data_IF_158165231172
#
_entry.id   IF_158165231172
#
_cell.length_a   1.000
_cell.length_b   1.000
_cell.length_c   1.000
_cell.angle_alpha   90.00
_cell.angle_beta   90.00
_cell.angle_gamma   90.00
#
_symmetry.space_group_name_H-M   'P 1'
#
loop_
_entity.id
_entity.type
_entity.pdbx_description
1 polymer ?
#
# COMPACT_ATOMS: atom_id res chain seq x y z
N UNK A 1 36.38 34.96 28.85
CA UNK A 1 35.58 35.71 27.99
C UNK A 1 36.35 35.84 27.19
N UNK A 2 36.00 35.16 26.04
CA UNK A 2 34.72 34.42 25.24
C UNK A 2 35.02 33.62 24.05
N UNK A 3 34.19 32.83 24.29
CA UNK A 3 34.63 31.34 22.99
C UNK A 3 33.34 31.73 22.55
N UNK A 4 33.58 31.19 21.39
CA UNK A 4 33.19 31.74 19.79
C UNK A 4 31.49 30.63 19.65
N UNK A 5 30.94 31.48 18.67
CA UNK A 5 30.16 31.15 17.39
C UNK A 5 28.84 29.90 17.35
N UNK A 6 27.68 30.40 17.48
CA UNK A 6 26.86 29.99 16.25
C UNK A 6 27.37 28.83 15.89
N UNK A 7 26.44 27.55 15.64
CA UNK A 7 25.39 27.25 14.77
C UNK A 7 24.33 26.72 15.55
N UNK A 8 23.00 26.64 15.06
CA UNK A 8 22.11 25.47 15.26
C UNK A 8 22.05 24.77 14.21
N UNK A 9 22.84 23.37 13.97
CA UNK A 9 22.55 21.90 13.73
C UNK A 9 21.87 21.14 13.78
N UNK A 10 20.68 21.69 13.14
CA UNK A 10 19.79 20.40 13.51
C UNK A 10 19.92 19.21 12.39
N UNK A 11 21.29 18.63 13.00
CA UNK A 11 21.57 17.33 11.78
C UNK A 11 19.61 16.80 10.93
N UNK A 12 20.24 16.95 10.25
CA UNK A 12 19.22 16.08 9.23
C UNK A 12 20.19 15.19 8.59
N UNK A 13 19.81 13.76 9.40
CA UNK A 13 20.40 12.45 8.95
C UNK A 13 19.93 11.16 9.22
N UNK A 14 18.40 11.65 9.24
CA UNK A 14 17.82 9.95 8.96
C UNK A 14 17.50 9.50 8.12
N UNK A 15 18.53 9.51 7.08
CA UNK A 15 18.14 8.22 5.71
C UNK A 15 17.67 6.91 6.97
N UNK A 16 16.61 6.76 7.00
CA UNK A 16 15.90 5.66 7.11
C UNK A 16 15.73 4.81 6.09
N UNK A 17 16.41 3.64 5.72
CA UNK A 17 15.70 3.33 4.45
C UNK A 17 14.62 2.87 4.58
N UNK A 18 13.59 3.73 4.19
CA UNK A 18 12.47 3.26 4.00
C UNK A 18 12.64 2.07 2.68
N UNK A 19 11.54 0.78 3.60
CA UNK A 19 11.39 -0.28 2.89
C UNK A 19 10.38 -0.38 1.64
N UNK A 20 10.44 -0.46 0.20
CA UNK A 20 9.33 0.20 -0.36
C UNK A 20 8.58 -1.10 -1.11
N UNK A 21 7.46 -1.67 -0.70
CA UNK A 21 7.20 -2.52 -1.25
C UNK A 21 6.34 -2.14 -2.67
N UNK A 22 6.73 -2.74 -3.56
CA UNK A 22 6.36 -2.98 -4.84
C UNK A 22 4.97 -3.76 -5.38
N UNK A 23 4.12 -2.67 -5.06
CA UNK A 23 2.19 -2.79 -5.37
C UNK A 23 1.87 -2.93 -6.61
N UNK A 24 0.91 -4.13 -7.21
CA UNK A 24 0.42 -3.67 -8.43
C UNK A 24 -1.00 -3.29 -8.31
N UNK A 25 -1.28 -2.41 -8.95
CA UNK A 25 -3.00 -1.54 -9.00
C UNK A 25 -3.29 -2.31 -10.37
N UNK A 26 -4.76 -2.60 -10.16
CA UNK A 26 -5.31 -3.54 -11.38
C UNK A 26 -6.68 -2.29 -11.66
N UNK A 27 -6.67 -2.18 -13.35
CA UNK A 27 -7.93 -1.80 -13.41
C UNK A 27 -9.18 -2.58 -14.43
N UNK A 28 -9.84 -3.43 -13.90
CA UNK A 28 -10.37 -4.40 -14.97
C UNK A 28 -11.65 -3.97 -16.11
N UNK A 29 -11.70 -2.96 -16.10
CA UNK A 29 -13.12 -1.89 -16.31
C UNK A 29 -13.17 -1.94 -18.09
N UNK A 30 -12.01 -2.18 -18.20
CA UNK A 30 -11.32 -1.59 -19.81
C UNK A 30 -11.61 0.48 -20.03
N UNK A 31 -10.72 1.01 -20.96
CA UNK A 31 -10.97 1.97 -21.25
C UNK A 31 -9.95 2.53 -22.63
N UNK A 32 -9.87 3.81 -23.01
CA UNK A 32 -8.74 3.73 -24.10
C UNK A 32 -7.29 4.37 -23.46
N UNK A 33 -7.11 5.27 -22.61
CA UNK A 33 -6.80 5.80 -21.68
C UNK A 33 -6.51 5.62 -19.93
N UNK A 34 -5.92 4.77 -19.22
CA UNK A 34 -6.18 4.86 -17.68
C UNK A 34 -4.49 5.44 -16.96
N UNK A 35 -4.77 6.09 -15.93
CA UNK A 35 -4.10 6.53 -15.40
C UNK A 35 -4.25 6.42 -13.52
N UNK A 36 -3.36 6.23 -12.63
CA UNK A 36 -2.85 6.26 -11.02
C UNK A 36 -2.94 7.74 -10.66
N UNK A 37 -3.69 7.93 -9.70
CA UNK A 37 -3.28 9.18 -8.99
C UNK A 37 -3.30 8.71 -7.86
N UNK A 38 -2.87 8.96 -6.72
CA UNK A 38 -2.87 8.75 -5.44
C UNK A 38 -2.32 10.05 -4.37
N UNK A 39 -2.35 9.28 -3.12
CA UNK A 39 -1.38 10.22 -1.74
C UNK A 39 0.20 10.05 -2.66
N UNK A 40 0.35 9.22 -3.12
CA UNK A 40 1.89 8.54 -3.30
C UNK A 40 2.57 9.59 -4.40
N UNK A 41 1.56 10.24 -5.13
CA UNK A 41 1.63 10.94 -6.56
C UNK A 41 1.31 12.35 -5.94
N UNK A 42 1.27 12.90 -4.57
CA UNK A 42 0.57 14.38 -4.40
C UNK A 42 -0.61 14.60 -4.87
N UNK A 43 -1.52 13.37 -5.36
CA UNK A 43 -2.58 13.69 -6.14
C UNK A 43 -2.46 14.58 -7.62
N UNK A 44 -1.20 15.07 -7.69
CA UNK A 44 -1.39 16.04 -9.19
C UNK A 44 -0.62 15.32 -10.29
N UNK A 45 -0.20 14.34 -9.50
CA UNK A 45 1.02 13.22 -11.20
C UNK A 45 0.17 12.16 -11.53
N UNK A 46 0.37 12.11 -12.80
CA UNK A 46 -0.66 11.08 -13.19
C UNK A 46 0.16 9.95 -13.45
N UNK A 47 0.38 8.56 -13.33
CA UNK A 47 0.83 7.37 -13.56
C UNK A 47 -0.05 6.41 -14.14
N UNK A 48 0.85 6.39 -15.93
CA UNK A 48 -0.17 5.93 -16.69
C UNK A 48 0.07 4.28 -16.73
N UNK A 49 -1.09 3.74 -17.01
CA UNK A 49 -1.43 2.23 -16.59
C UNK A 49 -0.79 1.95 -17.90
N UNK A 50 -1.02 0.82 -18.28
CA UNK A 50 -0.74 -0.20 -19.30
C UNK A 50 -1.67 -1.47 -19.62
N UNK A 51 -2.00 -1.90 -20.50
CA UNK A 51 -2.77 -3.12 -20.72
C UNK A 51 -1.88 -4.87 -19.92
N UNK A 52 -2.77 -5.18 -19.34
CA UNK A 52 -1.92 -6.81 -18.98
C UNK A 52 -1.69 -7.48 -19.94
N UNK A 53 -0.88 -8.42 -19.75
CA UNK A 53 -0.46 -9.37 -21.24
C UNK A 53 -1.69 -10.43 -21.53
N UNK A 54 -2.05 -10.28 -22.81
CA UNK A 54 -3.02 -11.13 -23.18
C UNK A 54 -4.41 -10.48 -22.57
N UNK A 55 -4.22 -9.42 -22.02
CA UNK A 55 -5.80 -8.90 -21.71
C UNK A 55 -5.74 -7.41 -21.91
N UNK A 56 -6.19 -7.25 -22.98
CA UNK A 56 -6.37 -5.66 -23.66
C UNK A 56 -7.07 -5.00 -22.22
N UNK A 57 -8.24 -5.19 -22.16
CA UNK A 57 -9.26 -5.00 -21.13
C UNK A 57 -8.70 -4.54 -20.18
N UNK A 58 -8.06 -5.14 -19.59
CA UNK A 58 -7.07 -5.13 -18.05
C UNK A 58 -5.87 -4.01 -17.88
N UNK A 59 -6.14 -2.82 -17.20
CA UNK A 59 -4.70 -2.01 -17.13
C UNK A 59 -4.11 -2.65 -15.58
N UNK A 60 -2.93 -2.35 -15.67
CA UNK A 60 -2.12 -2.96 -14.56
C UNK A 60 -1.12 -1.28 -14.82
N UNK A 61 -0.45 -0.98 -13.21
CA UNK A 61 0.57 -0.77 -13.06
C UNK A 61 1.19 -0.82 -11.76
N UNK A 62 2.61 -0.77 -11.51
CA UNK A 62 3.80 -1.13 -10.18
C UNK A 62 3.81 0.03 -9.83
N UNK A 63 3.66 0.18 -8.78
CA UNK A 63 4.52 1.32 -7.78
C UNK A 63 4.70 1.10 -6.72
N UNK A 64 6.07 1.43 -5.84
CA UNK A 64 6.63 1.32 -5.23
C UNK A 64 6.56 2.16 -3.73
N UNK A 65 5.63 1.81 -2.80
CA UNK A 65 5.28 2.46 -1.56
C UNK A 65 5.34 1.96 -0.83
N UNK A 66 5.70 3.08 0.61
CA UNK A 66 6.24 3.04 2.07
C UNK A 66 4.85 2.15 2.53
N UNK A 67 5.68 1.10 3.33
CA UNK A 67 4.26 0.43 4.97
C UNK A 67 2.92 1.96 5.23
N UNK A 68 1.93 1.66 5.19
CA UNK A 68 1.04 2.90 5.98
C UNK A 68 -0.22 2.85 4.74
N UNK A 69 -0.95 3.81 5.12
CA UNK A 69 -2.25 3.90 4.16
C UNK A 69 -2.43 4.71 2.99
N UNK A 70 -2.62 4.26 1.84
CA UNK A 70 -2.54 5.45 0.93
C UNK A 70 -3.87 5.35 0.36
N UNK A 71 -4.06 6.29 -0.13
CA UNK A 71 -5.52 6.31 -1.04
C UNK A 71 -4.99 6.76 -2.41
N UNK A 72 -6.00 6.43 -3.39
CA UNK A 72 -5.67 6.27 -4.28
C UNK A 72 -6.88 6.37 -5.50
N UNK A 73 -6.99 6.96 -6.51
CA UNK A 73 -8.15 7.03 -7.75
C UNK A 73 -7.62 6.65 -8.59
N UNK A 74 -8.33 6.03 -10.02
CA UNK A 74 -8.32 6.02 -11.68
C UNK A 74 -8.78 7.05 -12.41
N UNK A 75 -8.36 7.58 -12.95
CA UNK A 75 -8.58 8.69 -14.03
C UNK A 75 -8.42 7.78 -15.63
N UNK A 76 -9.67 7.49 -15.83
CA UNK A 76 -10.02 6.52 -17.16
C UNK A 76 -10.42 7.60 -17.91
N UNK A 77 -10.05 7.87 -19.40
CA UNK A 77 -10.92 8.22 -20.72
C UNK A 77 -11.14 9.56 -20.15
N UNK A 78 -10.60 10.72 -19.58
CA UNK A 78 -11.05 11.50 -19.07
C UNK A 78 -12.48 11.94 -17.14
N UNK A 79 -12.55 10.85 -16.89
CA UNK A 79 -13.07 10.56 -15.79
C UNK A 79 -12.36 10.14 -14.61
N UNK A 80 -13.22 10.38 -13.35
CA UNK A 80 -12.55 9.96 -12.24
C UNK A 80 -13.41 8.63 -11.78
N UNK A 81 -12.70 7.95 -11.70
CA UNK A 81 -12.97 5.85 -11.38
C UNK A 81 -12.64 5.83 -9.70
N UNK A 82 -13.55 4.73 -9.56
CA UNK A 82 -12.57 3.92 -8.30
C UNK A 82 -13.19 2.67 -8.53
N UNK A 83 -12.65 1.82 -7.97
CA UNK A 83 -13.22 -0.11 -8.05
C UNK A 83 -13.63 -0.06 -6.98
N UNK A 84 -14.58 -0.76 -7.01
CA UNK A 84 -15.97 -0.92 -5.99
C UNK A 84 -15.58 -1.85 -5.55
N UNK A 85 -14.32 -2.98 -6.11
CA UNK A 85 -14.41 -3.94 -5.13
C UNK A 85 -12.95 -3.86 -4.40
N UNK A 86 -12.58 -2.42 -4.45
CA UNK A 86 -11.49 -2.32 -3.32
C UNK A 86 -12.02 -1.82 -2.81
N UNK A 87 -11.34 -1.69 -1.29
CA UNK A 87 -11.60 -1.06 -0.32
C UNK A 87 -11.49 0.51 -0.60
N UNK A 88 -12.96 1.42 0.29
CA UNK A 88 -12.68 2.99 -0.22
C UNK A 88 -13.05 3.28 0.62
N UNK A 89 -13.24 5.17 0.99
CA UNK A 89 -13.88 5.71 1.66
C UNK A 89 -14.60 6.86 1.15
N UNK A 90 -15.71 7.64 1.70
CA UNK A 90 -15.96 8.64 0.93
C UNK A 90 -15.59 9.93 1.99
N UNK A 91 -15.28 10.67 0.89
CA UNK A 91 -15.12 11.76 1.30
C UNK A 91 -15.56 13.07 0.54
N UNK A 92 -14.83 14.61 0.75
CA UNK A 92 -15.16 16.29 0.15
C UNK A 92 -14.85 15.84 -1.34
N UNK A 93 -13.82 14.81 -1.69
CA UNK A 93 -13.66 14.75 -3.15
C UNK A 93 -14.26 13.50 -3.64
N UNK A 94 -15.32 12.76 -3.21
CA UNK A 94 -16.50 11.94 -3.58
C UNK A 94 -15.50 10.62 -2.93
N UNK A 95 -15.86 9.79 -3.64
CA UNK A 95 -15.48 8.07 -3.30
C UNK A 95 -13.58 7.87 -3.96
N UNK A 96 -13.12 7.35 -2.97
CA UNK A 96 -11.43 7.11 -3.15
C UNK A 96 -11.02 5.74 -2.23
N UNK A 97 -10.16 4.69 -2.91
CA UNK A 97 -9.72 3.91 -3.01
C UNK A 97 -8.68 3.80 -1.60
N UNK A 98 -8.45 2.78 -0.91
CA UNK A 98 -7.97 2.46 0.12
C UNK A 98 -6.82 1.62 0.36
N UNK A 99 -5.67 1.46 -0.19
CA UNK A 99 -4.67 0.81 0.59
C UNK A 99 -4.07 0.65 1.44
N UNK A 100 -3.83 -0.69 1.72
CA UNK A 100 -3.09 -0.40 3.44
C UNK A 100 -1.87 -1.64 3.07
N UNK A 101 -0.43 -1.22 3.28
CA UNK A 101 0.42 -2.06 3.51
C UNK A 101 0.78 -2.15 4.40
N UNK A 102 1.13 -3.47 4.82
CA UNK A 102 1.86 -3.45 6.43
C UNK A 102 3.26 -3.38 6.34
N UNK A 103 3.60 -2.43 7.58
CA UNK A 103 5.24 -2.23 7.92
C UNK A 103 5.88 -3.61 8.39
N UNK A 104 6.40 -3.86 7.48
CA UNK A 104 7.66 -5.76 7.78
C UNK A 104 8.38 -5.10 9.17
N UNK A 105 7.97 -5.83 10.58
CA UNK A 105 9.07 -5.33 11.42
C UNK A 105 10.05 -6.41 11.21
N UNK A 106 11.04 -5.85 11.00
CA UNK A 106 12.63 -6.31 10.55
C UNK A 106 12.25 -7.63 11.00
N UNK A 107 12.61 -8.74 9.96
CA UNK A 107 12.44 -10.38 10.47
C UNK A 107 13.65 -10.91 10.96
N UNK A 108 14.82 -9.86 11.31
CA UNK A 108 15.75 -9.91 12.32
C UNK A 108 15.59 -10.03 13.81
N UNK A 109 14.24 -8.82 14.09
CA UNK A 109 13.91 -8.80 15.47
C UNK A 109 12.85 -10.40 16.16
N UNK A 110 11.95 -10.95 14.40
CA UNK A 110 11.69 -12.00 14.75
C UNK A 110 12.35 -13.64 14.82
N UNK A 111 13.40 -13.34 14.20
CA UNK A 111 14.32 -15.01 14.17
C UNK A 111 15.44 -14.31 15.46
N UNK A 112 15.47 -13.50 15.73
CA UNK A 112 16.19 -13.36 17.42
C UNK A 112 15.28 -12.82 18.58
N UNK A 113 14.57 -14.09 19.10
CA UNK A 113 13.31 -14.07 19.64
C UNK A 113 13.74 -13.45 21.04
N UNK A 114 13.55 -11.84 21.18
CA UNK A 114 13.26 -11.29 22.12
C UNK A 114 11.90 -11.55 22.76
N UNK A 115 11.98 -12.33 23.52
CA UNK A 115 10.75 -12.61 24.39
C UNK A 115 9.83 -11.53 24.99
N UNK A 116 8.76 -11.14 24.77
CA UNK A 116 8.22 -9.95 25.20
C UNK A 116 7.71 -10.41 27.05
N UNK A 117 8.26 -9.33 27.72
CA UNK A 117 7.91 -9.19 29.14
C UNK A 117 6.72 -9.71 29.06
N UNK A 118 7.07 -10.99 29.66
CA UNK A 118 5.56 -11.78 30.42
C UNK A 118 5.04 -11.42 31.80
N UNK A 119 4.03 -10.43 31.49
CA UNK A 119 3.21 -10.14 32.74
C UNK A 119 2.30 -10.68 32.54
N UNK A 120 1.60 -11.95 33.06
CA UNK A 120 0.29 -12.15 33.67
C UNK A 120 -0.39 -13.21 32.71
N UNK A 121 -0.76 -14.13 33.85
CA UNK A 121 -1.48 -15.07 33.90
C UNK A 121 -2.20 -16.28 32.83
N UNK A 122 -1.99 -17.17 33.53
CA UNK A 122 -1.80 -18.68 32.52
C UNK A 122 -3.52 -19.17 33.21
N UNK A 123 -4.72 -19.14 32.81
CA UNK A 123 -5.60 -20.28 32.59
C UNK A 123 -6.30 -20.21 31.64
N UNK A 124 -6.45 -21.97 30.93
CA UNK A 124 -7.28 -22.16 29.90
C UNK A 124 -8.12 -22.42 29.77
N UNK A 125 -8.81 -21.92 28.48
CA UNK A 125 -10.35 -21.96 28.20
C UNK A 125 -10.11 -21.74 26.44
N UNK A 126 -10.40 -22.91 26.35
CA UNK A 126 -11.08 -23.35 24.81
C UNK A 126 -11.63 -22.39 23.84
N UNK A 127 -11.27 -22.23 22.93
CA UNK A 127 -12.08 -21.70 21.71
C UNK A 127 -11.30 -21.28 20.40
N UNK A 128 -11.68 -22.96 19.31
CA UNK A 128 -11.45 -22.44 17.91
C UNK A 128 -11.33 -21.34 17.15
N UNK A 129 -10.63 -21.49 16.51
CA UNK A 129 -10.23 -20.85 15.07
C UNK A 129 -9.80 -19.33 14.95
N UNK A 130 -9.00 -18.64 14.01
CA UNK A 130 -9.13 -18.77 12.95
C UNK A 130 -7.89 -18.86 11.85
N UNK A 131 -7.34 -19.34 11.19
CA UNK A 131 -6.45 -19.32 10.14
C UNK A 131 -6.89 -19.16 9.32
N UNK A 132 -7.15 -17.72 8.59
CA UNK A 132 -7.44 -16.99 7.37
C UNK A 132 -6.16 -16.80 6.70
N UNK A 133 -5.70 -17.50 6.46
CA UNK A 133 -5.05 -17.88 5.13
C UNK A 133 -5.52 -16.45 3.97
N UNK A 134 -4.58 -15.42 3.73
CA UNK A 134 -5.01 -14.83 2.72
C UNK A 134 -5.34 -15.30 1.69
N UNK A 135 -6.62 -15.04 1.11
CA UNK A 135 -6.85 -15.90 -0.15
C UNK A 135 -6.30 -15.19 -1.40
N UNK A 136 -5.13 -16.20 -1.93
CA UNK A 136 -4.83 -15.70 -3.15
C UNK A 136 -5.78 -16.01 -4.13
N UNK A 137 -6.78 -15.68 -4.65
CA UNK A 137 -7.60 -15.34 -5.97
C UNK A 137 -6.47 -15.30 -7.23
N UNK A 138 -6.04 -16.78 -7.58
CA UNK A 138 -5.66 -16.79 -8.89
C UNK A 138 -6.67 -16.89 -9.51
N UNK A 139 -7.07 -15.53 -10.13
CA UNK A 139 -8.22 -15.54 -11.38
C UNK A 139 -7.47 -16.73 -12.22
N UNK A 140 -8.04 -17.66 -12.48
CA UNK A 140 -8.14 -18.57 -13.54
C UNK A 140 -8.91 -18.12 -14.87
N UNK A 141 -7.93 -17.44 -15.74
CA UNK A 141 -8.83 -17.22 -16.92
C UNK A 141 -9.32 -18.53 -17.74
N UNK A 142 -10.80 -18.79 -17.69
CA UNK A 142 -11.17 -19.75 -18.42
C UNK A 142 -11.09 -19.80 -19.86
N UNK A 143 -10.64 -20.52 -20.83
CA UNK A 143 -10.71 -19.91 -22.31
C UNK A 143 -11.98 -20.75 -22.72
N UNK A 144 -12.90 -19.68 -23.39
CA UNK A 144 -14.10 -20.32 -23.98
C UNK A 144 -13.81 -19.48 -25.47
#
# INVERSE_FOLDING_TARGET
>A
MFSSRTDCTHDTAGISGQVLIATKFVWPYGGRTVSLIGSFTGWADRYPMFPAEGCPNIFQAVYSLTPGIHQYKFFVDGEWRHDDQQPHVVGNYGIVNTLILPQESNPILTALGLEKPSNQINMDVDHWNFRHVVSLHVCYCIHM
#
